data_IF_475868933253
#
_entry.id   IF_475868933253
#
_cell.length_a   1.000
_cell.length_b   1.000
_cell.length_c   1.000
_cell.angle_alpha   90.00
_cell.angle_beta   90.00
_cell.angle_gamma   90.00
#
_symmetry.space_group_name_H-M   'P 1'
#
loop_
_entity.id
_entity.type
_entity.pdbx_description
1 polymer ?
#
# COMPACT_ATOMS: atom_id res chain seq x y z
N UNK A 1 -0.19 -13.46 -3.54
CA UNK A 1 0.87 -13.15 -4.29
C UNK A 1 2.25 -12.86 -3.18
N UNK A 2 2.01 -13.43 -1.97
CA UNK A 2 3.37 -12.85 -0.78
C UNK A 2 4.51 -13.16 -0.70
N UNK A 3 4.76 -14.50 -1.76
CA UNK A 3 5.80 -15.47 -1.55
C UNK A 3 7.33 -14.93 -1.63
N UNK A 4 7.16 -14.14 -3.05
CA UNK A 4 8.71 -13.82 -3.44
C UNK A 4 9.27 -12.86 -2.72
N UNK A 5 8.90 -11.58 -1.97
CA UNK A 5 9.10 -11.20 -0.94
C UNK A 5 10.13 -11.30 0.00
N UNK A 6 9.44 -12.37 0.69
CA UNK A 6 9.71 -12.76 2.16
C UNK A 6 11.26 -13.70 1.87
N UNK A 7 11.40 -14.51 0.59
CA UNK A 7 12.09 -15.20 0.13
C UNK A 7 13.58 -14.13 0.22
N UNK A 8 13.17 -13.09 -0.27
CA UNK A 8 13.45 -12.01 -1.15
C UNK A 8 14.77 -11.62 0.59
N UNK A 9 14.53 -11.76 1.23
CA UNK A 9 14.77 -11.31 2.59
C UNK A 9 15.35 -12.52 3.41
N UNK A 10 15.88 -13.43 2.48
CA UNK A 10 16.95 -14.53 2.47
C UNK A 10 17.86 -14.54 1.95
N UNK A 11 18.61 -14.04 1.02
CA UNK A 11 20.15 -13.99 0.25
C UNK A 11 21.31 -13.63 0.82
N UNK A 12 22.24 -14.01 0.56
CA UNK A 12 23.20 -14.34 1.16
C UNK A 12 24.08 -13.15 1.44
N UNK A 13 25.67 -12.98 1.61
CA UNK A 13 26.62 -11.93 2.05
C UNK A 13 26.50 -10.94 0.94
N UNK A 14 26.69 -9.66 1.38
CA UNK A 14 26.98 -8.43 0.57
C UNK A 14 28.53 -8.08 0.06
N UNK A 15 27.88 -7.89 -1.36
CA UNK A 15 29.57 -7.64 -2.12
C UNK A 15 29.47 -6.08 -2.15
N UNK A 16 28.49 -4.89 -1.67
CA UNK A 16 28.59 -3.78 -1.99
C UNK A 16 28.38 -2.67 -0.58
N UNK A 17 28.94 -2.01 -0.20
CA UNK A 17 28.62 -0.89 0.88
C UNK A 17 27.38 -0.10 0.81
N UNK A 18 26.62 0.12 1.00
CA UNK A 18 25.69 0.83 0.89
C UNK A 18 26.05 1.63 2.02
N UNK A 19 25.63 3.04 1.77
CA UNK A 19 25.36 4.35 3.15
C UNK A 19 24.31 4.32 3.53
N UNK A 20 24.58 4.75 4.88
CA UNK A 20 23.35 4.53 5.52
C UNK A 20 22.43 5.86 5.45
N UNK A 21 22.94 6.81 4.76
CA UNK A 21 21.78 7.53 3.80
C UNK A 21 21.20 7.50 2.44
N UNK A 22 21.98 6.80 1.94
CA UNK A 22 21.06 5.71 0.35
C UNK A 22 20.08 4.76 1.19
N UNK A 23 20.38 4.24 2.38
CA UNK A 23 18.90 3.53 2.96
C UNK A 23 18.25 4.17 3.03
N UNK A 24 18.25 5.25 4.09
CA UNK A 24 17.19 6.34 4.27
C UNK A 24 16.61 6.94 3.24
N UNK A 25 17.42 7.40 2.30
CA UNK A 25 16.61 7.94 1.47
C UNK A 25 15.12 6.90 0.66
N UNK A 26 15.98 5.87 0.35
CA UNK A 26 14.82 4.96 0.02
C UNK A 26 13.73 4.65 0.97
N UNK A 27 14.19 4.63 2.09
CA UNK A 27 13.16 3.93 3.35
C UNK A 27 12.00 5.42 3.39
N UNK A 28 12.75 6.46 3.35
CA UNK A 28 12.08 8.18 3.26
C UNK A 28 10.84 7.86 1.98
N UNK A 29 11.30 7.68 0.59
CA UNK A 29 10.05 7.67 -0.81
C UNK A 29 9.26 6.55 -0.55
N UNK A 30 9.65 5.15 0.33
CA UNK A 30 8.66 4.51 0.56
C UNK A 30 7.35 5.14 1.33
N UNK A 31 8.34 5.42 2.56
CA UNK A 31 6.90 6.50 3.79
C UNK A 31 6.36 7.28 2.80
N UNK A 32 6.88 8.53 2.18
CA UNK A 32 6.57 9.60 1.86
C UNK A 32 4.95 9.16 0.84
N UNK A 33 5.10 8.22 0.05
CA UNK A 33 3.98 7.31 -0.71
C UNK A 33 3.05 6.89 -0.19
N UNK A 34 3.60 5.99 0.90
CA UNK A 34 2.63 5.32 1.90
C UNK A 34 2.02 6.02 2.72
N UNK A 35 1.61 6.93 3.17
CA UNK A 35 1.45 8.42 3.71
C UNK A 35 0.54 9.30 2.75
N UNK A 36 0.86 9.54 1.30
CA UNK A 36 0.28 10.18 0.57
C UNK A 36 -1.12 9.27 0.23
N UNK A 37 -0.76 7.40 -0.05
CA UNK A 37 -1.96 7.16 -0.11
C UNK A 37 -3.21 6.71 1.26
N UNK A 38 -2.35 6.42 2.22
CA UNK A 38 -2.82 6.25 3.60
C UNK A 38 -3.88 7.60 3.83
N UNK A 39 -3.47 8.89 3.00
CA UNK A 39 -4.42 10.26 3.47
C UNK A 39 -5.44 9.73 2.47
N UNK A 40 -5.20 9.56 0.81
CA UNK A 40 -6.36 9.34 0.13
C UNK A 40 -7.45 8.16 0.51
N UNK A 41 -6.95 7.69 1.48
CA UNK A 41 -8.10 6.58 1.89
C UNK A 41 -8.73 6.73 3.01
N UNK A 42 -8.16 7.57 3.98
CA UNK A 42 -8.87 7.99 4.98
C UNK A 42 -10.20 9.43 4.03
N UNK A 43 -9.62 9.81 3.04
CA UNK A 43 -10.47 10.78 2.14
C UNK A 43 -11.68 9.97 1.96
N UNK A 44 -11.55 8.77 1.26
CA UNK A 44 -12.48 7.67 0.41
C UNK A 44 -13.30 7.45 1.46
N UNK A 45 -12.65 6.79 2.82
CA UNK A 45 -13.97 6.82 3.95
C UNK A 45 -14.43 7.52 4.22
N UNK A 46 -14.11 9.37 4.30
CA UNK A 46 -15.28 9.93 4.91
C UNK A 46 -15.80 10.52 3.50
N UNK A 47 -16.00 9.81 2.40
CA UNK A 47 -17.02 10.51 1.52
C UNK A 47 -18.32 10.35 2.08
N UNK A 48 -19.43 11.44 1.56
CA UNK A 48 -20.49 11.61 1.90
C UNK A 48 -21.02 10.71 1.60
N UNK A 49 -21.91 9.35 2.04
CA UNK A 49 -23.17 8.95 1.63
C UNK A 49 -23.71 9.58 0.33
N UNK A 50 -24.33 8.42 -0.44
CA UNK A 50 -24.98 8.54 -2.02
C UNK A 50 -26.21 8.74 -1.42
N UNK A 51 -26.64 10.05 -1.96
CA UNK A 51 -28.06 10.44 -1.23
C UNK A 51 -29.54 9.42 -1.71
N UNK A 52 -30.18 9.81 -1.71
CA UNK A 52 -31.51 9.13 -2.01
C UNK A 52 -31.83 8.69 -3.57
N UNK A 53 -31.91 8.31 -4.14
CA UNK A 53 -32.21 7.75 -5.65
C UNK A 53 -33.74 7.65 -6.06
N UNK A 54 -34.71 8.25 -5.07
CA UNK A 54 -36.07 7.65 -4.98
C UNK A 54 -35.97 6.20 -5.36
N UNK A 55 -37.42 5.91 -5.81
CA UNK A 55 -37.82 4.52 -6.41
C UNK A 55 -37.72 3.66 -7.97
N UNK A 56 -36.63 4.63 -9.00
CA UNK A 56 -36.46 4.09 -9.93
C UNK A 56 -35.54 2.88 -10.00
N UNK A 57 -35.58 1.73 -10.23
CA UNK A 57 -35.14 1.07 -9.90
C UNK A 57 -33.55 0.80 -10.59
N UNK A 58 -33.31 1.16 -11.95
CA UNK A 58 -32.28 1.73 -12.14
C UNK A 58 -31.11 2.74 -11.41
N UNK A 59 -31.96 3.72 -11.00
CA UNK A 59 -31.20 4.15 -10.01
C UNK A 59 -30.80 3.86 -8.46
N UNK A 60 -31.61 2.89 -7.58
CA UNK A 60 -31.34 2.70 -6.90
C UNK A 60 -30.17 1.15 -7.01
N UNK A 61 -29.73 0.80 -8.11
CA UNK A 61 -29.01 -0.16 -8.96
C UNK A 61 -27.57 0.14 -8.80
N UNK A 62 -27.45 1.49 -9.61
CA UNK A 62 -26.70 2.43 -9.80
C UNK A 62 -25.67 2.87 -8.41
N UNK A 63 -26.93 3.55 -7.21
CA UNK A 63 -26.21 3.73 -5.97
C UNK A 63 -25.84 2.57 -5.87
N UNK A 64 -26.28 1.46 -5.44
CA UNK A 64 -25.37 -0.02 -5.09
C UNK A 64 -24.01 -0.07 -5.60
N UNK A 65 -23.75 -0.04 -7.11
CA UNK A 65 -22.83 -0.19 -7.78
C UNK A 65 -21.58 0.53 -7.30
N UNK A 66 -22.27 1.80 -7.11
CA UNK A 66 -21.19 2.73 -6.80
C UNK A 66 -20.71 2.42 -5.09
N UNK A 67 -21.91 2.29 -4.61
CA UNK A 67 -21.37 1.63 -2.84
C UNK A 67 -20.26 0.50 -3.02
N UNK A 68 -20.54 -0.40 -4.13
CA UNK A 68 -19.61 -1.48 -3.84
C UNK A 68 -18.01 -0.84 -4.49
N UNK A 69 -18.09 0.01 -5.61
CA UNK A 69 -17.38 0.08 -6.07
C UNK A 69 -16.45 0.39 -5.08
N UNK A 70 -16.95 1.55 -4.18
CA UNK A 70 -16.09 2.17 -3.10
C UNK A 70 -15.79 1.12 -1.63
N UNK A 71 -16.85 0.38 -1.54
CA UNK A 71 -16.51 -0.45 0.41
C UNK A 71 -16.55 -2.04 -0.42
N UNK A 72 -17.06 -2.54 -1.11
CA UNK A 72 -16.98 -4.21 -2.24
C UNK A 72 -15.82 -4.43 -1.25
N UNK A 73 -15.93 -5.65 -1.82
CA UNK A 73 -14.19 -6.50 -1.44
C UNK A 73 -13.52 -6.50 -2.81
N UNK A 74 -13.63 -6.46 -3.54
CA UNK A 74 -12.56 -5.78 -4.77
C UNK A 74 -12.82 -4.02 -4.98
N UNK A 75 -13.46 -3.53 -4.10
CA UNK A 75 -13.83 -1.87 -3.93
C UNK A 75 -12.13 -1.46 -3.65
N UNK A 76 -12.57 -0.10 -3.97
CA UNK A 76 -11.19 1.29 -4.08
C UNK A 76 -10.56 0.53 -2.24
N UNK A 77 -11.65 0.71 -1.91
CA UNK A 77 -10.89 0.76 0.00
C UNK A 77 -9.95 -0.45 0.08
N UNK A 78 -10.02 -1.55 -0.48
CA UNK A 78 -10.21 -2.85 -0.49
C UNK A 78 -8.44 -2.69 -1.07
N UNK A 79 -8.23 -2.36 -2.51
CA UNK A 79 -7.50 -2.43 -3.12
C UNK A 79 -6.07 -1.67 -2.59
N UNK A 80 -6.48 -0.24 -1.90
CA UNK A 80 -5.55 0.52 -1.48
C UNK A 80 -5.18 0.22 -0.01
N UNK A 81 -5.93 -0.49 0.60
CA UNK A 81 -5.45 -1.06 1.95
C UNK A 81 -4.58 -2.27 1.60
N UNK A 82 -5.01 -3.43 0.68
CA UNK A 82 -3.96 -4.48 0.04
C UNK A 82 -2.46 -3.78 -0.70
N UNK A 83 -2.70 -2.47 -1.10
CA UNK A 83 -1.42 -1.96 -1.66
C UNK A 83 -0.37 -1.15 -0.16
N UNK A 84 -1.29 -0.22 0.95
CA UNK A 84 -0.50 0.09 1.91
C UNK A 84 0.04 -1.19 2.58
N UNK A 85 -0.39 -2.20 2.59
CA UNK A 85 0.47 -3.55 2.96
C UNK A 85 1.44 -4.05 2.25
N UNK A 86 1.53 -3.74 1.23
CA UNK A 86 2.20 -4.23 0.28
C UNK A 86 3.58 -3.12 0.52
N UNK A 87 3.27 -1.78 0.79
CA UNK A 87 4.47 -0.98 0.83
C UNK A 87 5.28 -1.22 2.08
N UNK A 88 4.40 -1.54 3.19
CA UNK A 88 5.16 -1.70 4.08
C UNK A 88 5.98 -3.07 4.20
N UNK A 89 5.70 -3.88 3.83
CA UNK A 89 6.24 -5.46 3.30
C UNK A 89 7.66 -4.93 2.76
N UNK A 90 7.36 -4.41 1.65
CA UNK A 90 8.25 -3.71 0.88
C UNK A 90 9.19 -2.68 1.72
N UNK A 91 9.08 -1.92 2.35
CA UNK A 91 10.05 -1.19 3.46
C UNK A 91 10.92 -1.83 4.38
N UNK A 92 10.63 -2.76 4.66
CA UNK A 92 10.75 -3.95 5.55
C UNK A 92 11.80 -4.55 4.84
N UNK A 93 11.70 -5.08 3.91
CA UNK A 93 12.52 -5.57 2.69
C UNK A 93 13.37 -4.78 2.22
N UNK A 94 13.78 -3.89 1.94
CA UNK A 94 14.48 -2.63 1.55
C UNK A 94 15.42 -2.20 2.39
N UNK A 95 14.52 -2.12 4.25
CA UNK A 95 15.28 -2.19 5.57
C UNK A 95 16.22 -3.28 5.71
N UNK A 96 15.62 -4.60 5.29
CA UNK A 96 16.74 -5.83 5.91
C UNK A 96 17.95 -5.80 4.85
N UNK A 97 18.00 -5.64 3.56
CA UNK A 97 18.99 -5.55 2.78
C UNK A 97 19.47 -4.63 2.63
N UNK A 98 19.35 -3.37 3.44
CA UNK A 98 20.23 -2.19 3.11
C UNK A 98 20.84 -2.62 4.53
N UNK A 99 20.15 -2.94 5.46
CA UNK A 99 21.34 -3.28 7.09
C UNK A 99 21.77 -4.43 6.83
N UNK A 100 22.14 -5.88 6.06
CA UNK A 100 22.93 -6.28 5.43
C UNK A 100 24.29 -5.88 4.79
N UNK A 101 23.81 -4.86 3.94
CA UNK A 101 24.74 -4.37 2.59
C UNK A 101 25.48 -3.55 4.08
N UNK A 102 25.22 -3.04 4.91
CA UNK A 102 26.12 -2.04 6.11
C UNK A 102 27.16 -3.06 6.92
N UNK A 103 26.14 -3.81 7.56
CA UNK A 103 26.97 -5.09 8.83
C UNK A 103 27.83 -5.62 8.08
N UNK A 104 27.65 -6.46 6.70
CA UNK A 104 28.81 -7.16 6.06
C UNK A 104 29.97 -6.20 5.84
N UNK A 105 30.86 -5.44 7.05
CA UNK A 105 31.74 -4.33 6.30
C UNK A 105 33.10 -4.46 7.56
#
# INVERSE_FOLDING_TARGET
MNSGLKDLQKSGPADVKLSTQTRDAYLNIVQTFHDALNTQLTNIKNLPALGDPGTLASAIQTKNNLELDISGLDGIEQSVNQYLSYLDQFSATVKAACDRLTSSG
#
